data_IF_521909066059
#
_entry.id   IF_521909066059
#
_cell.length_a   1.000
_cell.length_b   1.000
_cell.length_c   1.000
_cell.angle_alpha   90.00
_cell.angle_beta   90.00
_cell.angle_gamma   90.00
#
_symmetry.space_group_name_H-M   'P 1'
#
loop_
_entity.id
_entity.type
_entity.pdbx_description
1 polymer ?
#
# COMPACT_ATOMS: atom_id res chain seq x y z
N UNK A 1 -9.57 20.81 -9.30
CA UNK A 1 -10.25 20.18 -7.79
C UNK A 1 -10.35 18.41 -7.92
N UNK A 2 -10.64 17.74 -8.79
CA UNK A 2 -10.45 16.71 -9.04
C UNK A 2 -9.31 15.71 -8.85
N UNK A 3 -8.78 16.21 -9.12
CA UNK A 3 -7.45 15.25 -8.69
C UNK A 3 -6.75 15.22 -7.18
N UNK A 4 -7.17 16.49 -7.08
CA UNK A 4 -6.65 16.37 -5.20
C UNK A 4 -7.48 15.20 -4.42
N UNK A 5 -8.74 15.62 -5.04
CA UNK A 5 -10.21 14.83 -4.26
C UNK A 5 -9.91 13.42 -4.39
N UNK A 6 -9.29 12.68 -5.75
CA UNK A 6 -8.40 11.52 -5.96
C UNK A 6 -7.35 11.02 -5.27
N UNK A 7 -6.46 12.03 -5.21
CA UNK A 7 -5.23 11.94 -4.44
C UNK A 7 -5.55 11.57 -3.10
N UNK A 8 -6.32 12.51 -2.21
CA UNK A 8 -7.01 12.38 -0.88
C UNK A 8 -7.63 10.77 -0.65
N UNK A 9 -8.65 10.44 -1.47
CA UNK A 9 -9.17 8.96 -1.60
C UNK A 9 -8.13 8.12 -1.68
N UNK A 10 -7.26 8.12 -2.68
CA UNK A 10 -6.13 7.35 -2.70
C UNK A 10 -5.00 7.42 -1.23
N UNK A 11 -4.47 8.40 -0.90
CA UNK A 11 -4.04 8.30 0.44
C UNK A 11 -4.64 7.68 1.77
N UNK A 12 -5.91 8.03 1.88
CA UNK A 12 -6.92 7.67 2.76
C UNK A 12 -7.04 5.62 2.69
N UNK A 13 -7.17 5.14 1.44
CA UNK A 13 -6.87 4.17 1.20
C UNK A 13 -5.26 3.67 1.48
N UNK A 14 -4.70 4.01 1.37
CA UNK A 14 -3.41 3.32 1.54
C UNK A 14 -2.86 3.78 3.17
N UNK A 15 -3.84 4.80 4.13
CA UNK A 15 -3.03 4.82 5.45
C UNK A 15 -4.24 3.49 6.02
N UNK A 16 -5.29 3.55 5.32
CA UNK A 16 -6.32 2.14 5.66
C UNK A 16 -5.56 0.58 5.49
N UNK A 17 -4.68 0.31 4.23
CA UNK A 17 -3.84 -0.63 4.61
C UNK A 17 -2.89 -0.68 5.26
N UNK A 18 -2.06 0.60 4.98
CA UNK A 18 -1.40 0.21 6.05
C UNK A 18 -1.34 0.12 7.81
N UNK A 19 -2.34 0.19 7.84
CA UNK A 19 -3.33 0.26 9.36
C UNK A 19 -3.82 -1.05 9.36
N UNK A 20 -4.19 -1.81 8.42
CA UNK A 20 -4.48 -3.19 8.66
C UNK A 20 -3.42 -3.87 8.82
N UNK A 21 -2.25 -3.64 7.91
CA UNK A 21 -1.05 -4.58 7.99
C UNK A 21 -0.28 -3.83 9.52
N UNK A 22 -0.21 -2.90 10.08
CA UNK A 22 0.24 -2.54 11.56
C UNK A 22 -0.72 -3.35 12.67
N UNK A 23 -1.71 -3.24 12.74
CA UNK A 23 -3.12 -4.26 13.36
C UNK A 23 -2.60 -5.90 13.22
N UNK A 24 -2.67 -6.57 12.32
CA UNK A 24 -2.37 -7.83 11.69
C UNK A 24 -0.89 -8.54 12.27
N UNK A 25 -0.17 -7.49 13.34
CA UNK A 25 1.30 -7.58 13.98
C UNK A 25 2.23 -7.94 12.87
N UNK A 26 2.10 -7.60 11.21
CA UNK A 26 2.65 -7.41 10.35
C UNK A 26 4.52 -6.51 10.48
N UNK A 27 3.89 -5.56 11.18
CA UNK A 27 5.19 -4.64 11.51
C UNK A 27 5.79 -4.88 12.59
N UNK A 28 5.16 -5.31 13.67
CA UNK A 28 5.94 -6.14 14.81
C UNK A 28 6.99 -7.16 14.48
N UNK A 29 8.19 -7.06 14.72
CA UNK A 29 9.18 -7.38 14.00
C UNK A 29 9.77 -7.98 15.53
N UNK A 30 9.57 -7.72 16.74
CA UNK A 30 9.82 -8.54 17.65
C UNK A 30 9.17 -9.86 18.00
N UNK A 31 9.27 -10.83 16.97
CA UNK A 31 8.70 -11.94 17.48
C UNK A 31 9.98 -13.22 17.54
N UNK A 32 10.04 -13.63 18.38
CA UNK A 32 10.94 -14.77 18.63
C UNK A 32 10.77 -15.75 17.56
N UNK A 33 9.43 -15.98 16.73
CA UNK A 33 9.86 -17.30 15.65
C UNK A 33 11.04 -16.89 14.73
N UNK A 34 11.82 -17.39 13.56
CA UNK A 34 12.47 -16.98 12.52
C UNK A 34 11.53 -17.32 11.35
N UNK A 35 10.34 -17.98 11.33
CA UNK A 35 9.22 -18.47 10.45
C UNK A 35 7.98 -17.21 10.41
N UNK A 36 8.16 -16.90 11.41
CA UNK A 36 6.80 -15.61 11.45
C UNK A 36 7.02 -14.45 10.92
N UNK A 37 8.74 -13.93 11.57
CA UNK A 37 9.46 -12.61 11.05
C UNK A 37 9.78 -13.03 9.38
N UNK A 38 9.47 -14.24 8.56
CA UNK A 38 10.14 -14.38 7.34
C UNK A 38 8.36 -13.56 6.37
N UNK A 39 7.33 -14.75 7.57
CA UNK A 39 6.26 -14.57 6.58
C UNK A 39 5.43 -12.65 6.91
N UNK A 40 5.49 -12.68 7.84
CA UNK A 40 5.54 -10.98 8.01
C UNK A 40 6.02 -10.14 6.69
N UNK A 41 7.52 -10.36 6.54
CA UNK A 41 8.52 -9.46 5.71
C UNK A 41 7.80 -10.52 4.53
N UNK A 42 7.57 -10.79 3.89
CA UNK A 42 7.10 -11.50 2.72
C UNK A 42 5.58 -10.76 2.78
N UNK A 43 4.45 -10.36 3.90
CA UNK A 43 3.64 -9.55 3.47
C UNK A 43 3.42 -8.21 3.12
N UNK A 44 4.08 -7.78 4.23
CA UNK A 44 4.72 -6.32 4.30
C UNK A 44 5.54 -6.30 2.26
N UNK A 45 6.32 -7.11 2.00
CA UNK A 45 6.84 -7.05 0.72
C UNK A 45 5.21 -6.57 -0.66
N UNK A 46 4.47 -7.78 -0.37
CA UNK A 46 3.64 -8.05 -1.14
C UNK A 46 2.34 -6.80 -1.22
N UNK A 47 1.85 -6.04 0.29
CA UNK A 47 1.39 -5.11 -0.41
C UNK A 47 1.73 -3.88 -0.21
N UNK A 48 3.96 -3.51 -0.16
CA UNK A 48 4.30 -2.60 -0.49
C UNK A 48 4.43 -2.50 -2.53
N UNK A 49 4.44 -4.08 -3.03
CA UNK A 49 4.43 -3.68 -4.37
C UNK A 49 2.42 -3.53 -4.16
N UNK A 50 2.09 -4.36 -4.17
CA UNK A 50 0.31 -4.15 -4.52
C UNK A 50 -0.21 -2.55 -4.63
N UNK A 51 0.20 -2.04 -3.64
CA UNK A 51 0.14 -0.55 -2.77
C UNK A 51 0.84 0.43 -4.12
N UNK A 52 2.06 0.15 -4.56
CA UNK A 52 3.13 1.10 -5.58
C UNK A 52 2.32 0.62 -7.07
N UNK A 53 2.00 -0.25 -7.08
CA UNK A 53 1.17 -1.09 -8.38
C UNK A 53 -0.25 -0.31 -8.82
N UNK A 54 -0.60 -0.22 -7.83
CA UNK A 54 -2.41 0.46 -7.44
C UNK A 54 -2.00 2.49 -7.81
N UNK A 55 -0.91 2.30 -7.08
CA UNK A 55 -0.69 4.19 -6.45
C UNK A 55 -0.25 4.25 -8.04
N UNK A 56 1.15 3.66 -9.15
CA UNK A 56 1.33 4.00 -10.21
C UNK A 56 0.31 4.38 -11.51
N UNK A 57 -0.65 3.00 -11.09
CA UNK A 57 -2.48 2.52 -11.66
C UNK A 57 -2.97 4.29 -11.83
N UNK A 58 -3.30 4.50 -10.50
CA UNK A 58 -3.95 5.30 -10.23
C UNK A 58 -3.67 7.02 -10.69
N UNK A 59 -2.58 7.41 -10.27
CA UNK A 59 -1.32 8.21 -10.97
C UNK A 59 -1.40 8.61 -12.35
N UNK A 60 -1.74 7.35 -13.14
CA UNK A 60 -1.18 7.33 -14.52
C UNK A 60 -3.17 7.68 -14.80
N UNK A 61 -3.64 6.79 -14.46
CA UNK A 61 -5.24 7.42 -15.06
C UNK A 61 -5.30 8.64 -14.50
N UNK A 62 -4.85 9.12 -13.79
CA UNK A 62 -5.36 10.84 -12.95
C UNK A 62 -4.35 11.53 -13.27
N UNK A 63 -3.24 11.70 -14.51
CA UNK A 63 -2.19 12.59 -14.70
C UNK A 63 -2.64 12.05 -16.38
N UNK A 64 -3.47 11.47 -16.82
CA UNK A 64 -3.46 11.52 -18.32
C UNK A 64 -2.23 11.20 -19.64
N UNK A 65 -1.42 10.10 -19.06
CA UNK A 65 -1.12 9.48 -20.13
C UNK A 65 -1.64 8.51 -20.82
N UNK A 66 -2.82 8.20 -21.56
CA UNK A 66 -2.90 9.37 -23.08
C UNK A 66 -4.18 9.44 -23.35
N UNK A 67 -4.47 10.29 -23.82
CA UNK A 67 -5.67 10.53 -24.75
C UNK A 67 -4.47 11.03 -26.61
N UNK A 68 -3.94 9.54 -26.60
CA UNK A 68 -4.03 9.38 -27.88
C UNK A 68 -4.38 7.80 -28.68
#
# INVERSE_FOLDING_TARGET
MKTIIYFSLYLALFIIGFALLNNANVLDLNTHSRSELISKFIVMIIVLIATTRWGIKAYTLLTGKDKD
#
